data_IF_158415059904
#
_entry.id   IF_158415059904
#
_cell.length_a   1.000
_cell.length_b   1.000
_cell.length_c   1.000
_cell.angle_alpha   90.00
_cell.angle_beta   90.00
_cell.angle_gamma   90.00
#
_symmetry.space_group_name_H-M   'P 1'
#
loop_
_entity.id
_entity.type
_entity.pdbx_description
1 polymer ?
#
# COMPACT_ATOMS: atom_id res chain seq x y z
N UNK A 1 -6.09 3.85 27.99
CA UNK A 1 -5.05 4.12 27.50
C UNK A 1 -5.27 3.75 26.11
N UNK A 2 -4.43 3.86 25.32
CA UNK A 2 -4.87 3.75 23.85
C UNK A 2 -3.16 2.63 23.40
N UNK A 3 -3.30 2.10 22.22
CA UNK A 3 -2.18 1.49 21.77
C UNK A 3 -1.88 1.68 20.80
N UNK A 4 -0.97 1.37 19.76
CA UNK A 4 -0.24 1.73 18.32
C UNK A 4 -0.71 0.32 17.80
N UNK A 5 -1.50 0.52 16.60
CA UNK A 5 -1.84 -0.86 15.92
C UNK A 5 -1.45 -0.51 14.27
N UNK A 6 -0.42 -1.74 14.29
CA UNK A 6 0.25 -1.57 12.71
C UNK A 6 -0.64 -2.39 11.61
N UNK A 7 -0.89 -2.43 10.09
CA UNK A 7 -1.06 -3.16 9.58
C UNK A 7 -0.63 -3.23 8.42
N UNK A 8 0.34 -4.69 7.87
CA UNK A 8 0.81 -4.25 6.52
C UNK A 8 0.13 -5.65 5.94
N UNK A 9 0.24 -4.97 4.21
CA UNK A 9 -0.40 -5.92 3.32
C UNK A 9 0.76 -5.94 2.09
N UNK A 10 0.66 -7.13 1.56
CA UNK A 10 1.26 -6.98 0.55
C UNK A 10 0.89 -8.33 -0.86
N UNK A 11 1.17 -7.10 -1.67
CA UNK A 11 0.45 -7.29 -3.43
C UNK A 11 1.05 -7.40 -3.84
N UNK A 12 1.48 -8.47 -4.97
CA UNK A 12 1.68 -8.78 -5.98
C UNK A 12 1.00 -7.82 -7.10
N UNK A 13 1.35 -7.40 -7.89
CA UNK A 13 0.74 -6.24 -8.28
C UNK A 13 1.33 -6.65 -10.07
N UNK A 14 0.15 -6.91 -11.07
CA UNK A 14 0.67 -7.60 -12.16
C UNK A 14 1.22 -6.37 -13.36
N UNK A 15 1.44 -4.98 -12.98
CA UNK A 15 2.57 -4.05 -13.63
C UNK A 15 3.82 -4.04 -12.99
N UNK A 16 4.53 -4.51 -13.78
CA UNK A 16 6.03 -4.93 -13.16
C UNK A 16 6.85 -3.47 -13.70
N UNK A 17 6.36 -2.61 -14.35
CA UNK A 17 7.26 -1.46 -14.59
C UNK A 17 6.53 -0.15 -14.24
N UNK A 18 7.04 -0.41 -12.42
CA UNK A 18 6.38 0.57 -11.38
C UNK A 18 7.12 0.54 -10.65
N UNK A 19 7.48 1.97 -10.28
CA UNK A 19 8.30 2.61 -9.19
C UNK A 19 7.11 3.82 -8.45
N UNK A 20 7.27 2.72 -7.05
CA UNK A 20 6.28 4.12 -6.13
C UNK A 20 6.78 4.00 -4.93
N UNK A 21 6.78 5.68 -4.65
CA UNK A 21 6.76 5.85 -2.72
C UNK A 21 5.94 6.78 -2.59
N UNK A 22 4.74 6.68 -1.41
CA UNK A 22 3.96 7.94 -0.81
C UNK A 22 3.52 7.60 0.38
N UNK A 23 3.61 8.32 1.46
CA UNK A 23 2.69 8.23 2.72
C UNK A 23 1.26 9.53 2.05
N UNK A 24 0.28 8.69 2.50
CA UNK A 24 -1.01 9.14 2.51
C UNK A 24 -1.82 8.94 4.16
N UNK A 25 -2.27 9.99 4.89
CA UNK A 25 -1.88 9.93 6.25
C UNK A 25 -1.35 9.10 6.74
N UNK A 26 -1.77 7.87 7.86
CA UNK A 26 -0.77 6.95 8.46
C UNK A 26 -0.59 5.65 7.44
N UNK A 27 -0.78 5.58 6.43
CA UNK A 27 -0.57 4.70 5.19
C UNK A 27 0.79 5.11 4.81
N UNK A 28 1.54 4.27 4.49
CA UNK A 28 2.59 4.20 3.44
C UNK A 28 2.69 3.27 2.19
N UNK A 29 2.56 3.51 1.27
CA UNK A 29 2.92 1.99 -0.30
C UNK A 29 4.47 2.50 -0.38
N UNK A 30 4.92 1.32 -1.16
CA UNK A 30 6.09 1.48 -1.77
C UNK A 30 6.20 0.02 -2.45
N UNK A 31 6.69 0.01 -3.80
CA UNK A 31 7.40 -0.75 -4.66
C UNK A 31 8.56 -1.41 -3.84
N UNK A 32 8.83 -2.60 -4.37
CA UNK A 32 9.58 -3.52 -3.80
C UNK A 32 10.98 -3.71 -4.63
N UNK A 33 12.09 -4.20 -4.73
CA UNK A 33 13.10 -4.70 -5.87
C UNK A 33 12.43 -6.24 -6.27
N UNK A 34 11.63 -6.75 -5.43
CA UNK A 34 11.51 -8.13 -5.98
C UNK A 34 10.06 -8.01 -7.05
N UNK A 35 10.51 -8.81 -8.11
CA UNK A 35 9.50 -9.73 -8.82
C UNK A 35 9.18 -11.22 -8.48
N UNK A 36 8.06 -11.23 -8.96
CA UNK A 36 7.21 -12.52 -8.38
C UNK A 36 6.29 -12.89 -9.32
N UNK A 37 6.86 -13.75 -10.18
CA UNK A 37 5.88 -14.84 -11.02
C UNK A 37 5.00 -15.63 -10.38
N UNK A 38 3.52 -14.89 -10.82
CA UNK A 38 2.50 -15.60 -10.31
C UNK A 38 1.82 -16.33 -11.49
N UNK A 39 0.61 -17.63 -11.07
CA UNK A 39 0.36 -18.26 -11.96
C UNK A 39 -1.40 -18.21 -11.50
N UNK A 40 -2.62 -17.46 -12.59
CA UNK A 40 -3.72 -17.95 -12.72
C UNK A 40 -4.43 -19.01 -13.44
N UNK A 41 -5.70 -18.74 -13.44
CA UNK A 41 -6.18 -19.25 -14.79
C UNK A 41 -6.06 -18.51 -15.93
N UNK A 42 -5.74 -17.36 -15.92
CA UNK A 42 -5.09 -16.83 -17.47
C UNK A 42 -3.84 -16.85 -17.71
N UNK A 43 -3.47 -17.56 -16.95
CA UNK A 43 -1.35 -17.98 -17.30
C UNK A 43 -0.77 -17.63 -16.22
N UNK A 44 0.29 -17.43 -16.83
CA UNK A 44 2.06 -16.61 -16.12
C UNK A 44 1.96 -15.52 -15.92
N UNK A 45 2.32 -14.24 -14.73
CA UNK A 45 2.73 -13.50 -15.25
C UNK A 45 3.55 -12.47 -14.19
N UNK A 46 4.54 -11.30 -14.25
CA UNK A 46 5.34 -11.27 -13.54
C UNK A 46 4.84 -9.93 -13.01
N UNK A 47 5.07 -10.10 -11.34
CA UNK A 47 3.94 -9.28 -10.37
C UNK A 47 5.09 -8.37 -10.38
N UNK A 48 5.20 -7.38 -9.65
CA UNK A 48 5.89 -6.37 -8.59
C UNK A 48 5.06 -5.97 -7.58
N UNK A 49 6.15 -6.70 -6.36
CA UNK A 49 5.79 -6.73 -5.35
C UNK A 49 5.62 -5.38 -4.72
N UNK A 50 4.89 -4.66 -4.20
CA UNK A 50 4.47 -3.64 -3.18
C UNK A 50 3.28 -4.07 -1.84
N UNK A 51 4.31 -3.46 -1.24
CA UNK A 51 4.08 -3.19 0.31
C UNK A 51 3.24 -1.65 0.63
N UNK A 52 2.38 -2.31 1.85
CA UNK A 52 1.58 -1.58 2.39
C UNK A 52 1.51 -1.45 3.84
N UNK A 53 1.76 -0.46 4.41
CA UNK A 53 1.87 -0.31 6.01
C UNK A 53 1.00 0.88 6.61
N UNK A 54 -0.11 0.29 7.28
CA UNK A 54 -1.05 1.40 7.83
C UNK A 54 -0.79 1.19 9.11
N UNK A 55 -1.14 2.58 9.80
CA UNK A 55 -0.80 2.75 11.28
C UNK A 55 -2.16 3.48 11.70
N UNK A 56 -2.51 2.81 13.31
CA UNK A 56 -3.69 3.78 13.63
C UNK A 56 -3.49 3.78 15.42
N UNK A 57 -4.09 4.41 16.01
CA UNK A 57 -3.90 4.09 17.81
C UNK A 57 -5.82 3.69 18.08
N UNK A 58 -5.85 2.09 18.77
CA UNK A 58 -7.15 1.56 18.73
C UNK A 58 -6.66 1.95 20.83
N UNK A 59 -8.29 1.89 21.32
CA UNK A 59 -8.02 1.95 22.87
C UNK A 59 -8.42 0.33 23.48
N UNK A 60 -7.79 0.60 24.73
CA UNK A 60 -7.91 -0.80 25.69
C UNK A 60 -8.66 -1.75 25.21
N UNK A 61 -10.10 -1.30 25.12
CA UNK A 61 -11.23 -1.70 25.10
C UNK A 61 -11.57 -2.28 23.15
N UNK A 62 -10.62 -2.19 22.42
CA UNK A 62 -10.55 -2.49 21.06
C UNK A 62 -9.77 -3.44 21.11
N UNK A 63 -10.23 -4.35 19.99
CA UNK A 63 -9.75 -5.61 19.42
C UNK A 63 -8.95 -5.47 18.07
N UNK A 64 -8.02 -6.59 17.76
CA UNK A 64 -7.34 -6.42 16.55
C UNK A 64 -8.31 -6.52 15.40
N UNK A 65 -9.38 -6.67 15.26
CA UNK A 65 -10.45 -6.67 14.65
C UNK A 65 -10.81 -4.78 14.38
N UNK A 66 -11.05 -4.33 15.13
CA UNK A 66 -11.10 -2.74 15.44
C UNK A 66 -9.91 -2.24 14.66
N UNK A 67 -8.82 -2.12 15.14
CA UNK A 67 -7.59 -2.08 14.50
C UNK A 67 -7.31 -2.72 13.01
N UNK A 68 -7.94 -3.70 12.46
CA UNK A 68 -7.89 -3.35 10.82
C UNK A 68 -8.88 -2.56 10.42
N UNK A 69 -9.87 -2.97 10.74
CA UNK A 69 -11.28 -1.57 10.21
C UNK A 69 -10.62 -0.22 9.97
N UNK A 70 -10.34 0.17 10.89
CA UNK A 70 -9.79 1.49 11.09
C UNK A 70 -8.59 1.57 10.18
N UNK A 71 -7.81 0.41 9.79
CA UNK A 71 -6.63 0.87 8.63
C UNK A 71 -7.05 0.64 7.42
N UNK A 72 -8.29 -0.13 6.67
CA UNK A 72 -8.41 -0.51 5.59
C UNK A 72 -9.46 0.75 5.12
N UNK A 73 -9.84 1.51 5.19
CA UNK A 73 -10.44 2.32 4.29
C UNK A 73 -8.98 3.65 3.86
N UNK A 74 -8.48 3.76 4.88
CA UNK A 74 -6.48 4.33 4.53
C UNK A 74 -6.20 3.44 3.22
N UNK A 75 -6.02 2.16 3.37
CA UNK A 75 -5.55 1.46 2.42
C UNK A 75 -5.99 1.46 1.25
N UNK A 76 -7.43 1.37 0.97
CA UNK A 76 -8.29 1.13 -0.19
C UNK A 76 -8.24 2.98 -0.56
N UNK A 77 -8.18 3.68 0.05
CA UNK A 77 -7.42 5.19 -0.76
C UNK A 77 -6.10 5.27 -1.21
N UNK A 78 -5.22 4.69 -0.34
CA UNK A 78 -3.82 4.50 -1.63
C UNK A 78 -3.83 3.61 -2.36
N UNK A 79 -4.29 2.46 -2.47
CA UNK A 79 -4.89 1.74 -3.70
C UNK A 79 -5.42 2.23 -4.71
N UNK A 80 -6.25 3.33 -4.32
CA UNK A 80 -7.67 3.89 -5.81
C UNK A 80 -6.73 4.63 -6.28
N UNK A 81 -5.18 5.52 -5.45
CA UNK A 81 -3.89 6.24 -5.50
C UNK A 81 -3.70 5.58 -6.89
N UNK A 82 -2.42 4.73 -6.70
CA UNK A 82 -2.11 4.07 -7.55
C UNK A 82 -2.59 3.37 -8.95
N UNK A 83 -3.95 2.42 -8.44
CA UNK A 83 -5.03 2.23 -9.74
C UNK A 83 -5.41 3.73 -10.61
N UNK A 84 -5.35 4.50 -9.97
CA UNK A 84 -6.19 6.05 -10.94
C UNK A 84 -4.69 6.49 -11.46
N UNK A 85 -3.64 6.35 -10.95
CA UNK A 85 -2.51 6.33 -12.56
C UNK A 85 -2.32 5.44 -13.54
N UNK A 86 -2.27 4.13 -12.77
CA UNK A 86 -1.83 3.06 -13.54
C UNK A 86 -3.32 2.52 -14.47
N UNK A 87 -4.26 2.51 -14.31
CA UNK A 87 -5.49 1.95 -14.80
C UNK A 87 -5.72 0.56 -14.43
N UNK A 88 -4.75 0.20 -13.72
CA UNK A 88 -4.99 -1.34 -13.03
C UNK A 88 -5.15 -1.17 -11.66
N UNK A 89 -6.81 -1.93 -11.10
CA UNK A 89 -6.82 -2.28 -9.76
C UNK A 89 -6.03 -3.11 -8.97
N UNK A 90 -5.50 -2.21 -7.70
CA UNK A 90 -5.10 -3.28 -7.15
C UNK A 90 -6.00 -3.96 -5.51
N UNK A 91 -6.31 -4.77 -5.84
CA UNK A 91 -7.65 -5.41 -5.50
C UNK A 91 -7.19 -6.69 -3.80
N UNK A 92 -7.96 -6.92 -2.94
CA UNK A 92 -8.18 -8.21 -2.26
C UNK A 92 -7.29 -9.47 -2.93
N UNK A 93 -7.78 -9.61 -4.37
CA UNK A 93 -7.09 -10.91 -4.90
C UNK A 93 -6.16 -10.82 -5.46
N UNK A 94 -5.22 -9.73 -5.34
CA UNK A 94 -3.81 -9.81 -5.70
C UNK A 94 -2.90 -9.74 -4.04
N UNK A 95 -3.59 -9.73 -2.95
CA UNK A 95 -2.85 -9.70 -2.11
C UNK A 95 -2.32 -11.34 -2.06
N UNK A 96 -0.91 -11.30 -1.22
CA UNK A 96 -0.20 -12.44 -1.73
C UNK A 96 0.12 -12.64 0.10
N UNK A 97 0.24 -11.82 0.94
CA UNK A 97 0.51 -11.72 2.32
C UNK A 97 0.25 -10.35 3.00
N UNK A 98 -0.25 -10.76 4.28
CA UNK A 98 -0.59 -9.74 5.26
C UNK A 98 -0.52 -10.44 6.72
N UNK A 99 -0.06 -8.97 7.57
CA UNK A 99 0.39 -9.02 9.08
C UNK A 99 0.15 -8.01 9.93
N UNK A 100 0.05 -8.32 11.07
CA UNK A 100 -0.74 -7.02 11.59
C UNK A 100 0.08 -7.01 12.94
N UNK A 101 0.42 -6.40 13.97
CA UNK A 101 0.87 -6.26 15.03
C UNK A 101 0.50 -4.97 16.04
N UNK A 102 0.27 -4.99 17.15
CA UNK A 102 0.46 -4.30 18.13
C UNK A 102 1.27 -4.33 19.21
N UNK A 103 2.58 -4.63 18.55
CA UNK A 103 3.98 -4.31 19.58
C UNK A 103 5.30 -3.80 18.56
N UNK A 104 5.37 -4.63 17.48
CA UNK A 104 6.07 -4.28 16.46
C UNK A 104 5.70 -3.33 15.84
N UNK A 105 6.66 -2.36 15.40
CA UNK A 105 6.26 -0.94 14.05
C UNK A 105 7.45 -2.09 13.01
N UNK A 106 6.35 -2.11 12.13
CA UNK A 106 7.30 -2.40 10.55
C UNK A 106 8.06 -1.65 10.30
N UNK A 107 9.44 -2.29 9.94
CA UNK A 107 10.25 -1.45 9.37
C UNK A 107 10.00 -1.22 8.09
N UNK A 108 10.17 0.03 7.15
CA UNK A 108 9.98 -0.07 6.07
C UNK A 108 11.24 0.97 4.97
N UNK A 109 11.28 0.59 4.07
CA UNK A 109 12.27 1.67 3.31
C UNK A 109 11.73 3.28 3.41
N UNK A 110 12.15 3.91 4.15
CA UNK A 110 12.35 5.56 4.36
C UNK A 110 13.08 6.22 2.71
N UNK A 111 11.83 6.61 1.76
CA UNK A 111 12.49 7.26 1.10
C UNK A 111 11.59 8.48 0.05
N UNK A 112 12.12 9.14 -0.57
CA UNK A 112 11.00 10.67 -1.17
C UNK A 112 9.86 10.13 -1.91
N UNK A 113 9.34 10.95 -2.01
CA UNK A 113 8.00 10.57 -2.87
C UNK A 113 8.02 10.22 -4.06
N UNK A 114 8.07 9.21 -4.51
CA UNK A 114 8.47 8.43 -5.99
C UNK A 114 6.80 8.39 -6.29
N UNK A 115 6.68 8.18 -7.69
CA UNK A 115 5.98 7.58 -8.72
C UNK A 115 6.58 7.23 -10.34
N UNK A 116 6.95 6.52 -10.39
CA UNK A 116 7.58 6.56 -12.03
C UNK A 116 6.46 5.13 -12.34
N UNK A 117 5.91 5.54 -13.54
CA UNK A 117 5.11 4.20 -14.54
C UNK A 117 5.70 4.42 -15.99
N UNK A 118 6.38 2.97 -16.30
CA UNK A 118 7.00 3.47 -17.34
C UNK A 118 8.20 4.05 -17.22
N UNK A 119 8.87 4.16 -17.19
CA UNK A 119 10.41 5.31 -16.75
C UNK A 119 9.75 6.69 -16.97
N UNK A 120 8.06 7.01 -16.90
CA UNK A 120 7.68 8.35 -16.75
C UNK A 120 7.50 9.14 -15.48
N UNK A 121 7.69 9.79 -14.87
CA UNK A 121 7.89 10.00 -13.76
C UNK A 121 6.33 11.13 -14.15
N UNK A 122 5.66 10.84 -12.57
CA UNK A 122 4.53 10.89 -12.49
C UNK A 122 4.59 11.73 -10.92
N UNK A 123 5.74 11.86 -10.10
CA UNK A 123 5.36 12.60 -8.62
C UNK A 123 4.49 14.01 -8.57
N UNK A 124 5.02 14.88 -9.63
CA UNK A 124 4.10 16.17 -9.37
C UNK A 124 2.82 15.88 -9.30
N UNK A 125 2.33 15.04 -10.07
CA UNK A 125 0.79 14.79 -10.72
C UNK A 125 0.49 13.78 -8.91
N UNK A 126 0.94 13.00 -8.38
CA UNK A 126 0.65 12.47 -7.71
C UNK A 126 0.66 13.25 -6.04
N UNK A 127 1.68 14.13 -6.28
CA UNK A 127 1.58 15.35 -5.04
C UNK A 127 0.54 16.31 -4.84
N UNK A 128 -0.01 16.83 -6.57
CA UNK A 128 -1.69 17.51 -6.51
C UNK A 128 -2.87 16.58 -6.17
N UNK A 129 -2.58 15.44 -6.34
CA UNK A 129 -3.26 14.55 -6.09
C UNK A 129 -3.81 14.26 -4.84
N UNK A 130 -2.68 14.40 -4.15
CA UNK A 130 -2.86 13.83 -2.59
C UNK A 130 -3.24 15.14 -1.80
N UNK A 131 -2.46 16.39 -2.07
CA UNK A 131 -3.28 17.50 -1.63
C UNK A 131 -5.05 17.92 -1.82
N UNK A 132 -4.98 17.14 -2.69
CA UNK A 132 -6.50 17.36 -3.05
C UNK A 132 -7.69 16.29 -2.65
N UNK A 133 -6.81 15.13 -1.77
CA UNK A 133 -7.56 14.45 -1.27
C UNK A 133 -7.66 14.25 0.59
N UNK A 134 -6.56 15.71 0.32
CA UNK A 134 -6.48 15.68 1.95
C UNK A 134 -7.13 17.63 2.36
N UNK A 135 -7.60 18.16 1.38
CA UNK A 135 -8.31 19.30 1.03
C UNK A 135 -9.71 19.24 1.55
#
# INVERSE_FOLDING_TARGET
MSREFYLKKVYAYAFEDIDVYFKYNNTVIYSTDKIKVMNDENGTFKARILELISTTCIEDHETEQDGIRHCIPEILKVQNVVSFFTGMPITVYNEIDSCFSMEEKYEYVKRGTTLVIEGKDYKNQLLKLIDKLQS
#
